data_IF_801789219194
#
_entry.id   IF_801789219194
#
_cell.length_a   1.000
_cell.length_b   1.000
_cell.length_c   1.000
_cell.angle_alpha   90.00
_cell.angle_beta   90.00
_cell.angle_gamma   90.00
#
_symmetry.space_group_name_H-M   'P 1'
#
loop_
_entity.id
_entity.type
_entity.pdbx_description
1 polymer ?
#
# COMPACT_ATOMS: atom_id res chain seq x y z
N UNK A 1 13.50 -4.15 -18.34
CA UNK A 1 14.76 -5.86 -18.15
C UNK A 1 13.85 -6.81 -17.82
N UNK A 2 13.80 -7.99 -18.61
CA UNK A 2 14.02 -9.23 -17.88
C UNK A 2 14.73 -10.19 -17.55
N UNK A 3 14.84 -11.07 -16.66
CA UNK A 3 15.94 -11.75 -16.11
C UNK A 3 15.71 -13.11 -15.99
N UNK A 4 16.83 -14.22 -16.57
CA UNK A 4 16.47 -15.75 -16.52
C UNK A 4 16.62 -15.62 -14.57
N UNK A 5 16.17 -16.00 -13.74
CA UNK A 5 16.17 -16.71 -12.28
C UNK A 5 15.81 -17.91 -11.81
N UNK A 6 17.03 -18.64 -11.15
CA UNK A 6 16.90 -19.98 -11.04
C UNK A 6 16.77 -19.65 -9.32
N UNK A 7 15.81 -20.58 -8.60
CA UNK A 7 15.30 -20.75 -7.43
C UNK A 7 15.18 -22.06 -7.02
N UNK A 8 15.57 -22.13 -5.67
CA UNK A 8 15.49 -23.86 -4.73
C UNK A 8 13.57 -23.68 -4.88
N UNK A 9 12.95 -24.28 -4.93
CA UNK A 9 11.62 -24.09 -4.18
C UNK A 9 11.03 -25.50 -3.95
N UNK A 10 10.96 -25.62 -1.86
CA UNK A 10 10.65 -26.87 -2.00
C UNK A 10 11.60 -28.12 -1.86
N UNK A 11 13.14 -27.69 -2.37
CA UNK A 11 14.14 -28.40 -2.51
C UNK A 11 14.41 -29.11 -3.89
N UNK A 12 13.47 -28.40 -4.93
CA UNK A 12 13.40 -28.69 -6.46
C UNK A 12 13.56 -27.24 -6.87
N UNK A 13 14.96 -27.02 -7.95
CA UNK A 13 15.48 -26.28 -8.94
C UNK A 13 14.34 -25.63 -10.19
N UNK A 14 13.90 -24.48 -9.54
CA UNK A 14 13.14 -23.93 -10.66
C UNK A 14 14.09 -22.75 -11.16
N UNK A 15 13.25 -22.35 -12.45
CA UNK A 15 13.57 -21.25 -13.43
C UNK A 15 12.22 -20.54 -14.04
N UNK A 16 12.98 -19.06 -13.66
CA UNK A 16 11.35 -18.05 -13.96
C UNK A 16 12.12 -17.15 -14.78
N UNK A 17 11.16 -16.41 -15.58
CA UNK A 17 11.53 -15.24 -16.31
C UNK A 17 10.72 -14.20 -15.54
N UNK A 18 11.52 -12.99 -15.02
CA UNK A 18 10.96 -11.71 -13.96
C UNK A 18 11.31 -10.70 -14.63
N UNK A 19 10.63 -10.02 -14.70
CA UNK A 19 10.73 -8.44 -15.28
C UNK A 19 10.82 -7.33 -14.13
N UNK A 20 11.49 -6.38 -14.50
CA UNK A 20 11.40 -5.28 -13.35
C UNK A 20 10.45 -4.81 -13.77
N UNK A 21 9.45 -4.01 -12.80
CA UNK A 21 8.41 -3.30 -12.42
C UNK A 21 9.02 -1.48 -13.31
N UNK A 22 7.82 -0.62 -13.45
CA UNK A 22 7.90 -0.16 -13.72
C UNK A 22 7.87 1.11 -12.47
N UNK A 23 8.69 1.92 -11.77
CA UNK A 23 8.44 2.69 -11.25
C UNK A 23 7.65 4.15 -10.86
N UNK A 24 7.22 4.08 -11.91
CA UNK A 24 6.07 5.18 -12.40
C UNK A 24 4.73 4.24 -11.94
N UNK A 25 4.06 5.29 -11.54
CA UNK A 25 2.61 4.60 -11.05
C UNK A 25 1.37 6.11 -11.02
N UNK A 26 0.95 6.37 -11.02
CA UNK A 26 -0.08 7.28 -10.60
C UNK A 26 -1.08 7.64 -9.78
N UNK A 27 -1.93 6.03 -8.67
CA UNK A 27 -2.07 5.95 -7.52
C UNK A 27 -1.14 5.10 -6.48
N UNK A 28 -1.19 5.19 -5.75
CA UNK A 28 -0.49 4.57 -4.48
C UNK A 28 -0.93 2.93 -4.95
N UNK A 29 -2.06 2.76 -4.81
CA UNK A 29 -2.44 1.32 -4.80
C UNK A 29 -1.47 0.57 -6.03
N UNK A 30 -1.09 1.43 -7.16
CA UNK A 30 -0.38 0.48 -7.94
C UNK A 30 0.82 0.28 -7.51
N UNK A 31 1.89 1.01 -6.45
CA UNK A 31 2.81 0.77 -6.29
C UNK A 31 3.47 -0.69 -6.09
N UNK A 32 4.73 -1.18 -6.74
CA UNK A 32 4.77 -2.51 -7.41
C UNK A 32 6.61 -2.24 -6.55
N UNK A 33 6.50 -2.23 -4.92
CA UNK A 33 7.98 -2.47 -4.17
C UNK A 33 7.74 -3.22 -3.64
N UNK A 34 7.88 -4.74 -3.76
CA UNK A 34 8.45 -6.16 -3.76
C UNK A 34 9.13 -6.94 -4.84
N UNK A 35 9.63 -7.58 -4.17
CA UNK A 35 10.73 -8.34 -5.23
C UNK A 35 9.85 -9.78 -5.61
N UNK A 36 10.19 -10.11 -6.75
CA UNK A 36 9.29 -11.56 -7.68
C UNK A 36 7.29 -11.75 -7.40
N UNK A 37 6.83 -10.31 -7.10
CA UNK A 37 5.99 -10.50 -6.89
C UNK A 37 4.70 -10.87 -7.81
N UNK A 38 3.68 -10.98 -7.61
CA UNK A 38 2.53 -11.35 -8.56
C UNK A 38 1.16 -9.76 -7.57
N UNK A 39 0.49 -9.47 -8.93
CA UNK A 39 -0.52 -8.60 -8.75
C UNK A 39 -1.68 -9.05 -9.00
N UNK A 40 -2.63 -8.57 -8.06
CA UNK A 40 -4.31 -9.20 -8.42
C UNK A 40 -4.71 -7.75 -8.59
N UNK A 41 -5.16 -7.57 -9.69
CA UNK A 41 -6.58 -5.97 -10.17
C UNK A 41 -7.89 -6.56 -10.21
N UNK A 42 -8.32 -6.45 -8.98
CA UNK A 42 -9.74 -6.40 -9.57
C UNK A 42 -11.08 -5.44 -9.80
N UNK A 43 -9.78 -4.23 -10.40
CA UNK A 43 -10.77 -2.92 -10.98
C UNK A 43 -11.33 -3.51 -12.46
N UNK A 44 -12.79 -3.11 -12.39
CA UNK A 44 -13.68 -3.46 -13.73
C UNK A 44 -13.02 -2.07 -14.71
N UNK A 45 -12.41 -2.62 -15.42
CA UNK A 45 -11.85 -2.14 -16.78
C UNK A 45 -12.35 -2.26 -18.26
N UNK A 46 -14.06 -3.26 -18.08
CA UNK A 46 -14.99 -3.11 -19.15
C UNK A 46 -15.97 -2.07 -18.97
N UNK A 47 -16.96 -2.34 -19.61
CA UNK A 47 -18.10 -1.34 -20.11
C UNK A 47 -18.94 -2.55 -19.18
N UNK A 48 -18.99 -3.77 -18.04
CA UNK A 48 -19.94 -4.22 -17.22
C UNK A 48 -20.05 -3.39 -16.16
N UNK A 49 -21.69 -3.13 -16.16
CA UNK A 49 -22.16 -2.27 -14.65
C UNK A 49 -22.29 -3.48 -13.50
N UNK A 50 -22.64 -2.68 -12.90
CA UNK A 50 -23.28 -3.44 -11.24
C UNK A 50 -23.95 -2.84 -11.10
N UNK A 51 -25.49 -3.23 -10.30
CA UNK A 51 -27.02 -2.14 -9.94
C UNK A 51 -27.08 -3.09 -8.70
N UNK A 52 -27.10 -2.24 -7.76
CA UNK A 52 -27.28 -2.22 -6.62
C UNK A 52 -29.26 -2.35 -6.04
N UNK A 53 -29.66 -3.18 -5.76
CA UNK A 53 -31.60 -3.20 -6.02
C UNK A 53 -32.03 -3.40 -5.00
N UNK A 54 -33.27 -3.39 -4.69
CA UNK A 54 -34.04 -3.96 -3.44
C UNK A 54 -34.48 -3.12 -1.94
N UNK A 55 -33.77 -2.35 -2.11
CA UNK A 55 -33.91 -1.62 -0.79
C UNK A 55 -35.76 -0.59 -0.60
N UNK A 56 -35.57 -0.08 0.49
CA UNK A 56 -36.59 0.80 0.47
C UNK A 56 -36.39 1.58 1.19
N UNK A 57 -37.00 3.26 1.51
CA UNK A 57 -35.94 4.63 2.24
C UNK A 57 -34.72 4.51 2.30
N UNK A 58 -34.24 4.38 3.22
CA UNK A 58 -32.63 5.29 3.73
C UNK A 58 -31.66 3.79 2.64
N UNK A 59 -32.08 2.59 2.57
CA UNK A 59 -31.34 1.56 2.07
C UNK A 59 -30.47 1.36 3.55
N UNK A 60 -30.52 0.92 4.84
CA UNK A 60 -29.97 0.44 5.65
C UNK A 60 -28.94 -1.08 5.56
N UNK A 61 -27.62 -0.50 6.14
CA UNK A 61 -26.83 -1.98 6.06
C UNK A 61 -26.80 -3.25 6.50
N UNK A 62 -28.20 -3.01 7.97
CA UNK A 62 -28.01 -4.43 8.11
C UNK A 62 -29.46 -5.38 7.58
N UNK A 63 -29.57 -4.99 6.49
CA UNK A 63 -30.84 -5.22 5.38
C UNK A 63 -29.38 -6.36 4.08
N UNK A 64 -30.03 -7.18 3.57
CA UNK A 64 -29.34 -7.18 2.21
C UNK A 64 -30.34 -7.11 1.10
N UNK A 65 -28.92 -6.72 0.14
CA UNK A 65 -29.60 -6.25 -1.32
C UNK A 65 -29.13 -7.04 -2.46
N UNK A 66 -29.58 -6.82 -3.72
CA UNK A 66 -29.23 -7.57 -4.60
C UNK A 66 -28.44 -6.68 -5.34
N UNK A 67 -27.48 -7.08 -6.39
CA UNK A 67 -26.24 -6.53 -7.16
C UNK A 67 -26.25 -7.53 -8.39
N UNK A 68 -26.58 -7.00 -9.53
CA UNK A 68 -27.03 -7.39 -10.82
C UNK A 68 -25.92 -6.90 -11.59
N UNK A 69 -25.22 -8.17 -12.26
CA UNK A 69 -23.84 -7.76 -13.22
C UNK A 69 -24.67 -7.55 -14.57
N UNK A 70 -24.52 -6.56 -15.55
CA UNK A 70 -24.64 -6.31 -16.88
C UNK A 70 -23.91 -7.38 -17.67
N UNK A 71 -23.57 -7.71 -19.00
CA UNK A 71 -22.79 -8.31 -20.17
C UNK A 71 -22.50 -9.83 -19.96
N UNK A 72 -23.72 -10.65 -19.35
CA UNK A 72 -23.86 -11.92 -19.21
C UNK A 72 -23.18 -12.34 -18.06
N UNK A 73 -22.50 -13.65 -17.80
CA UNK A 73 -21.95 -14.44 -16.93
C UNK A 73 -20.78 -13.75 -16.19
N UNK A 74 -20.75 -13.59 -14.40
CA UNK A 74 -19.60 -13.27 -13.94
C UNK A 74 -19.28 -14.01 -12.45
N UNK A 75 -20.31 -14.05 -12.18
CA UNK A 75 -20.36 -14.80 -10.68
C UNK A 75 -20.48 -16.32 -11.01
N UNK A 76 -19.85 -16.85 -9.56
CA UNK A 76 -19.80 -18.10 -9.22
C UNK A 76 -19.25 -18.25 -7.85
N UNK A 77 -20.07 -19.70 -7.62
CA UNK A 77 -20.23 -20.09 -5.94
C UNK A 77 -18.83 -19.83 -5.14
N UNK A 78 -17.32 -19.44 -5.99
CA UNK A 78 -16.52 -19.37 -4.95
C UNK A 78 -16.63 -17.98 -4.56
N UNK A 79 -17.64 -16.84 -5.49
CA UNK A 79 -17.35 -15.25 -5.19
C UNK A 79 -18.03 -15.30 -3.38
N UNK A 80 -18.51 -16.20 -3.15
CA UNK A 80 -19.26 -16.18 -1.42
C UNK A 80 -18.01 -15.48 -0.76
N UNK A 81 -18.15 -14.58 0.12
CA UNK A 81 -17.48 -14.07 0.87
C UNK A 81 -16.10 -13.24 0.68
N UNK A 82 -16.51 -12.89 -0.76
CA UNK A 82 -15.41 -12.05 -1.67
C UNK A 82 -16.29 -10.48 -1.53
N UNK A 83 -15.39 -9.39 -1.85
CA UNK A 83 -16.34 -8.34 -1.67
C UNK A 83 -16.31 -7.51 -2.61
N UNK A 84 -17.34 -7.04 -2.97
CA UNK A 84 -17.68 -5.96 -3.84
C UNK A 84 -17.58 -4.14 -3.66
N UNK A 85 -16.61 -3.40 -4.05
CA UNK A 85 -16.23 -2.27 -3.54
C UNK A 85 -16.40 -1.52 -4.50
N UNK A 86 -16.83 -0.18 -4.24
CA UNK A 86 -17.54 0.96 -4.93
C UNK A 86 -17.44 2.28 -4.73
N UNK A 87 -16.48 2.68 -5.30
CA UNK A 87 -15.84 3.86 -5.29
C UNK A 87 -16.94 4.73 -5.84
N UNK A 88 -17.36 6.15 -5.08
CA UNK A 88 -18.09 7.12 -5.06
C UNK A 88 -18.28 8.47 -4.78
N UNK A 89 -18.41 9.48 -4.72
CA UNK A 89 -18.21 10.89 -4.52
C UNK A 89 -19.34 11.17 -3.46
N UNK A 90 -19.17 11.34 -2.31
CA UNK A 90 -19.46 12.13 -1.12
C UNK A 90 -19.55 13.07 -0.65
N UNK A 91 -20.01 13.65 -0.19
CA UNK A 91 -19.79 15.13 0.06
C UNK A 91 -19.34 15.27 1.81
N UNK A 92 -18.56 16.16 2.99
CA UNK A 92 -17.79 15.95 3.76
C UNK A 92 -18.95 16.80 4.33
N UNK A 93 -19.29 16.39 5.58
CA UNK A 93 -20.25 16.98 6.48
C UNK A 93 -20.36 18.39 7.04
N UNK A 94 -18.86 18.90 7.39
CA UNK A 94 -18.51 19.87 7.70
C UNK A 94 -18.34 21.09 6.62
N UNK A 95 -17.65 20.73 5.29
CA UNK A 95 -17.59 21.97 4.47
C UNK A 95 -18.35 21.77 3.19
N UNK A 96 -19.55 20.55 3.34
CA UNK A 96 -19.61 20.03 1.96
C UNK A 96 -19.20 19.79 0.87
N UNK A 97 -18.03 19.76 0.96
CA UNK A 97 -17.25 19.18 -0.35
C UNK A 97 -16.56 18.59 -0.87
N UNK A 98 -16.90 17.65 -1.72
CA UNK A 98 -17.02 16.40 -2.36
C UNK A 98 -15.66 15.49 -2.05
N UNK A 99 -15.92 14.28 -1.21
CA UNK A 99 -15.15 13.52 -0.72
C UNK A 99 -15.37 12.45 -1.63
N UNK A 100 -13.96 11.49 -1.61
CA UNK A 100 -13.53 10.20 -2.26
C UNK A 100 -14.47 9.52 -1.36
N UNK A 101 -15.56 8.13 -1.41
CA UNK A 101 -15.76 7.31 -0.77
C UNK A 101 -15.83 6.12 -0.98
N UNK A 102 -16.18 4.95 -0.23
CA UNK A 102 -16.24 3.62 -1.07
C UNK A 102 -17.20 2.92 -0.17
N UNK A 103 -18.20 2.43 -0.82
CA UNK A 103 -19.15 1.26 -0.17
C UNK A 103 -18.83 -0.11 -0.41
N UNK A 104 -18.58 -1.07 0.29
CA UNK A 104 -17.88 -2.37 0.62
C UNK A 104 -18.78 -3.05 0.51
N UNK A 105 -19.20 -3.98 0.17
CA UNK A 105 -20.72 -4.99 0.02
C UNK A 105 -20.06 -6.55 -0.42
N UNK A 106 -20.01 -6.86 0.85
CA UNK A 106 -19.59 -8.49 1.02
C UNK A 106 -20.32 -9.55 0.37
N UNK A 107 -20.75 -10.53 -0.19
CA UNK A 107 -21.51 -11.53 -1.14
C UNK A 107 -21.45 -12.03 0.01
N UNK A 108 -22.80 -12.23 0.33
CA UNK A 108 -23.55 -13.49 1.11
C UNK A 108 -23.46 -14.44 0.80
N UNK A 109 -24.58 -14.41 -0.68
CA UNK A 109 -24.56 -15.66 -1.66
C UNK A 109 -25.17 -15.23 -3.02
N UNK A 110 -24.08 -16.30 -4.43
CA UNK A 110 -24.88 -16.35 -5.63
C UNK A 110 -25.72 -16.78 -5.68
N UNK A 111 -27.19 -15.87 -6.68
CA UNK A 111 -28.03 -16.18 -6.58
C UNK A 111 -28.21 -16.96 -7.90
N UNK A 112 -27.42 -16.25 -9.06
CA UNK A 112 -27.25 -16.91 -10.23
C UNK A 112 -25.99 -16.32 -11.06
N UNK A 113 -25.46 -16.32 -12.35
CA UNK A 113 -24.03 -16.37 -12.65
C UNK A 113 -24.26 -14.81 -12.93
N UNK A 114 -25.50 -14.00 -13.00
CA UNK A 114 -25.13 -12.78 -13.01
C UNK A 114 -26.04 -11.68 -11.74
N UNK A 115 -26.08 -12.64 -10.83
CA UNK A 115 -26.83 -11.71 -9.65
C UNK A 115 -26.46 -12.36 -8.65
N UNK A 116 -26.12 -11.56 -7.29
CA UNK A 116 -25.61 -11.97 -6.09
C UNK A 116 -26.55 -11.17 -5.09
N UNK A 117 -26.28 -11.86 -3.65
CA UNK A 117 -27.13 -11.52 -2.79
C UNK A 117 -25.91 -10.61 -1.50
N UNK A 118 -26.17 -9.39 -1.16
CA UNK A 118 -24.65 -8.63 -0.50
C UNK A 118 -25.20 -7.97 0.59
N UNK A 119 -24.32 -7.93 1.51
CA UNK A 119 -24.70 -6.91 2.80
C UNK A 119 -23.89 -5.88 2.44
N UNK A 120 -24.08 -4.51 2.97
CA UNK A 120 -23.46 -3.22 2.93
C UNK A 120 -22.28 -2.87 4.69
N UNK A 121 -21.53 -1.92 3.82
CA UNK A 121 -20.83 -2.02 5.71
C UNK A 121 -21.30 -0.48 6.07
N UNK A 122 -22.49 0.07 5.21
CA UNK A 122 -22.92 1.51 5.42
C UNK A 122 -23.91 1.10 4.47
N UNK A 123 -25.00 2.47 5.34
CA UNK A 123 -26.36 2.59 4.01
C UNK A 123 -25.59 2.76 2.64
N UNK A 124 -27.05 2.58 1.53
CA UNK A 124 -26.40 2.60 0.66
C UNK A 124 -26.93 3.93 0.13
N UNK A 125 -25.35 4.10 -0.67
CA UNK A 125 -25.69 5.79 -0.55
C UNK A 125 -26.69 6.39 -1.99
N UNK A 126 -27.64 7.22 -1.81
CA UNK A 126 -28.14 7.79 -2.60
C UNK A 126 -27.86 7.63 -4.53
N UNK A 127 -26.64 8.03 -4.94
CA UNK A 127 -25.62 7.85 -6.04
C UNK A 127 -25.70 6.59 -6.60
N UNK A 128 -25.67 5.33 -5.76
CA UNK A 128 -25.53 3.92 -6.23
C UNK A 128 -26.86 3.18 -6.29
N UNK A 129 -27.98 3.71 -5.31
CA UNK A 129 -29.27 3.28 -5.67
C UNK A 129 -29.97 3.11 -6.77
N UNK A 130 -30.23 1.83 -7.60
CA UNK A 130 -30.99 1.25 -8.51
C UNK A 130 -29.76 2.22 -9.78
N UNK A 131 -28.39 2.80 -9.75
CA UNK A 131 -27.83 3.00 -10.55
C UNK A 131 -27.00 1.84 -11.15
N UNK A 132 -26.97 1.76 -12.77
CA UNK A 132 -25.85 1.13 -12.80
C UNK A 132 -24.30 1.71 -13.17
N UNK A 133 -23.45 1.35 -12.85
CA UNK A 133 -21.94 1.97 -12.44
C UNK A 133 -21.44 0.98 -12.73
N UNK A 134 -20.24 1.83 -13.73
CA UNK A 134 -19.16 0.68 -14.04
C UNK A 134 -17.56 1.11 -13.47
N UNK A 135 -18.07 1.61 -12.57
CA UNK A 135 -16.52 2.21 -11.15
C UNK A 135 -17.09 1.28 -10.30
N UNK A 136 -16.08 -0.11 -10.33
CA UNK A 136 -17.05 -1.03 -9.17
C UNK A 136 -15.69 -1.85 -9.09
N UNK A 137 -14.73 -2.39 -8.38
CA UNK A 137 -13.75 -3.18 -7.87
C UNK A 137 -13.90 -5.01 -7.52
N UNK A 138 -13.52 -6.06 -7.55
CA UNK A 138 -13.99 -7.00 -7.11
C UNK A 138 -13.27 -7.30 -6.13
N UNK A 139 -12.69 -7.68 -4.72
CA UNK A 139 -11.78 -7.40 -3.52
C UNK A 139 -11.84 -9.01 -3.07
N UNK A 140 -10.84 -9.53 -3.07
CA UNK A 140 -10.64 -11.24 -2.36
C UNK A 140 -10.25 -10.53 -0.73
N UNK A 141 -10.07 -11.96 -0.23
CA UNK A 141 -9.11 -12.05 0.85
C UNK A 141 -7.95 -12.75 0.91
N UNK A 142 -8.20 -13.90 -0.03
CA UNK A 142 -7.49 -15.40 -0.35
C UNK A 142 -6.84 -15.14 -1.39
N UNK A 143 -5.69 -15.45 -2.00
CA UNK A 143 -4.56 -14.78 -2.79
C UNK A 143 -4.00 -16.70 -3.08
N UNK A 144 -4.52 -17.32 -4.29
CA UNK A 144 -3.31 -18.32 -4.69
C UNK A 144 -2.88 -17.75 -6.01
N UNK A 145 -1.64 -18.78 -6.34
CA UNK A 145 -0.88 -18.90 -7.06
C UNK A 145 0.45 -18.54 -6.95
N UNK A 146 0.85 -18.48 -5.88
CA UNK A 146 2.24 -17.26 -5.14
C UNK A 146 2.83 -18.95 -4.92
N UNK A 147 3.21 -20.32 -5.70
CA UNK A 147 3.34 -21.47 -5.23
C UNK A 147 5.29 -21.12 -5.71
N UNK A 148 5.66 -20.22 -6.37
CA UNK A 148 7.34 -19.97 -6.26
C UNK A 148 7.52 -18.96 -4.86
N UNK A 149 6.88 -18.88 -3.79
CA UNK A 149 7.23 -18.13 -3.38
C UNK A 149 6.50 -19.01 -1.25
N UNK A 150 6.52 -20.49 -1.91
CA UNK A 150 5.77 -21.08 -0.76
C UNK A 150 7.16 -21.66 0.60
N UNK A 151 6.94 -21.17 1.13
CA UNK A 151 7.26 -21.26 2.64
C UNK A 151 8.09 -19.53 3.08
N UNK A 152 7.92 -18.78 1.78
CA UNK A 152 8.67 -17.30 1.94
C UNK A 152 7.76 -16.63 2.80
N UNK A 153 8.06 -15.88 3.89
CA UNK A 153 7.57 -14.73 4.51
C UNK A 153 7.45 -13.49 3.06
N UNK A 154 6.30 -13.04 2.74
CA UNK A 154 5.96 -12.32 2.01
C UNK A 154 5.29 -10.33 2.67
N UNK A 155 6.06 -9.52 1.88
CA UNK A 155 5.35 -8.35 2.15
C UNK A 155 4.40 -8.06 0.76
N UNK A 156 3.27 -7.46 1.77
CA UNK A 156 1.20 -7.56 0.79
C UNK A 156 1.34 -5.36 0.70
N UNK A 157 0.90 -5.05 -0.18
CA UNK A 157 0.43 -4.07 -0.74
C UNK A 157 -1.02 -4.48 -0.78
N UNK A 158 -1.84 -3.91 0.01
CA UNK A 158 -3.58 -4.12 -0.50
C UNK A 158 -4.07 -2.81 -0.29
N UNK A 159 -4.55 -2.38 -1.50
CA UNK A 159 -5.75 -0.99 -1.66
C UNK A 159 -4.89 -0.07 -0.83
N UNK A 160 -3.76 0.34 -1.25
CA UNK A 160 -2.50 1.49 -0.69
C UNK A 160 -1.81 1.45 0.57
N UNK A 161 -2.48 -0.06 1.65
CA UNK A 161 -2.13 -0.10 2.40
C UNK A 161 -1.27 -1.34 2.54
N UNK A 162 -0.44 -1.24 3.70
CA UNK A 162 0.32 -2.02 4.03
C UNK A 162 -0.25 -3.40 4.94
N UNK A 163 -0.05 -4.56 4.49
CA UNK A 163 -0.68 -5.92 5.19
C UNK A 163 0.24 -6.26 5.88
N UNK A 164 0.01 -7.01 7.23
CA UNK A 164 0.96 -7.44 7.98
C UNK A 164 1.58 -8.81 6.93
N UNK A 165 2.96 -8.60 7.38
CA UNK A 165 3.58 -9.87 6.53
C UNK A 165 3.17 -11.14 6.85
N UNK A 166 2.83 -11.70 5.45
CA UNK A 166 2.56 -13.55 5.94
C UNK A 166 3.16 -14.53 5.47
N UNK A 167 3.08 -16.01 6.16
CA UNK A 167 3.74 -16.60 5.32
C UNK A 167 3.32 -17.44 4.36
N UNK A 168 3.84 -17.74 3.03
CA UNK A 168 3.46 -18.57 1.36
C UNK A 168 2.84 -19.63 2.50
N UNK A 169 2.01 -20.42 2.55
CA UNK A 169 1.45 -21.96 2.72
C UNK A 169 0.44 -22.56 1.49
N UNK A 170 0.65 -23.76 0.99
CA UNK A 170 -0.10 -24.10 0.13
C UNK A 170 -0.09 -23.13 -1.34
N UNK A 171 0.74 -22.36 -1.41
CA UNK A 171 1.04 -21.48 -2.51
C UNK A 171 0.12 -20.29 -3.01
N UNK A 172 -0.60 -19.63 -1.55
CA UNK A 172 -1.36 -18.81 -1.04
C UNK A 172 -1.54 -18.14 0.07
N UNK A 173 -2.02 -16.76 0.29
CA UNK A 173 -1.70 -16.00 1.48
C UNK A 173 -3.44 -15.41 1.76
N UNK A 174 -3.52 -15.16 2.78
CA UNK A 174 -5.08 -14.68 3.48
C UNK A 174 -4.85 -13.24 4.14
N UNK A 175 -5.53 -12.85 3.48
CA UNK A 175 -5.48 -11.05 3.90
C UNK A 175 -6.53 -10.88 5.36
N UNK A 176 -5.94 -9.89 6.35
CA UNK A 176 -7.45 -9.68 7.45
C UNK A 176 -8.34 -9.03 6.33
N UNK A 177 -8.37 -8.20 5.62
CA UNK A 177 -9.40 -7.68 5.10
C UNK A 177 -9.15 -8.07 3.24
N UNK A 178 -10.17 -8.08 2.81
CA UNK A 178 -10.49 -8.10 1.45
C UNK A 178 -9.76 -7.12 0.93
N UNK A 179 -8.74 -7.09 -0.34
CA UNK A 179 -8.17 -6.51 -1.00
C UNK A 179 -8.98 -5.95 -2.64
N UNK A 180 -8.79 -5.38 -3.04
CA UNK A 180 -8.79 -5.08 -4.72
C UNK A 180 -7.80 -4.94 -5.77
N UNK A 181 -7.30 -3.85 -4.91
CA UNK A 181 -5.20 -3.92 -6.03
C UNK A 181 -4.53 -4.83 -4.54
N UNK A 182 -3.81 -5.60 -5.58
CA UNK A 182 -2.97 -6.18 -4.21
C UNK A 182 -1.64 -6.43 -5.03
N UNK A 183 -0.81 -5.97 -3.98
CA UNK A 183 0.57 -6.99 -5.23
C UNK A 183 1.43 -7.81 -3.68
N UNK A 184 1.90 -8.99 -3.78
CA UNK A 184 2.63 -9.54 -2.76
C UNK A 184 3.59 -10.31 -3.21
N UNK A 185 5.33 -9.87 -2.50
CA UNK A 185 6.30 -10.63 -3.13
C UNK A 185 7.08 -10.57 -2.21
N UNK A 186 8.15 -10.82 -2.00
CA UNK A 186 9.75 -10.98 -1.13
C UNK A 186 9.58 -9.52 -0.81
N UNK A 187 9.95 -9.00 0.62
CA UNK A 187 10.34 -7.72 1.17
C UNK A 187 11.52 -7.22 0.23
N UNK A 188 11.58 -6.09 0.13
CA UNK A 188 12.67 -5.36 -0.73
C UNK A 188 13.01 -4.84 0.83
N UNK A 189 14.61 -4.63 0.88
CA UNK A 189 14.72 -3.46 1.87
C UNK A 189 15.88 -2.63 1.14
N UNK A 190 15.29 -1.36 1.02
CA UNK A 190 15.41 -0.13 0.22
C UNK A 190 16.31 0.66 1.05
N UNK A 191 17.82 0.49 1.22
CA UNK A 191 18.51 1.43 2.30
C UNK A 191 19.45 2.21 1.41
N UNK A 192 20.21 3.46 1.62
CA UNK A 192 21.52 4.20 1.71
C UNK A 192 21.80 4.80 2.62
N UNK A 193 23.04 5.55 2.55
CA UNK A 193 23.58 6.25 3.26
C UNK A 193 24.13 6.87 2.43
N UNK A 194 24.46 8.63 3.29
CA UNK A 194 24.77 9.53 2.65
C UNK A 194 26.38 9.63 2.76
N UNK A 195 27.38 10.31 2.16
CA UNK A 195 28.72 10.45 2.11
C UNK A 195 28.74 11.42 3.44
N UNK A 196 30.41 11.70 3.81
CA UNK A 196 30.72 12.20 5.03
C UNK A 196 30.02 14.00 4.20
N UNK A 197 29.90 14.41 5.19
CA UNK A 197 29.38 16.24 4.75
C UNK A 197 30.95 16.71 4.69
N UNK A 198 30.55 17.91 4.10
CA UNK A 198 32.07 18.73 3.58
C UNK A 198 30.96 19.77 3.38
N UNK A 199 31.64 20.68 3.72
CA UNK A 199 30.96 22.29 3.98
C UNK A 199 32.41 23.41 2.87
N UNK A 200 31.59 23.52 1.84
CA UNK A 200 32.63 24.35 0.63
C UNK A 200 33.24 25.68 1.72
N UNK A 201 34.45 26.15 1.57
CA UNK A 201 34.76 27.10 2.23
C UNK A 201 35.41 27.61 3.62
N UNK A 202 35.24 26.11 4.14
CA UNK A 202 35.44 26.02 6.04
C UNK A 202 36.82 24.63 5.53
N UNK A 203 37.38 24.61 6.69
CA UNK A 203 38.09 23.49 6.83
C UNK A 203 37.26 22.44 6.94
N UNK A 204 38.35 21.32 6.98
CA UNK A 204 38.29 19.86 6.56
C UNK A 204 37.46 18.99 7.69
N UNK A 205 36.32 18.37 7.99
CA UNK A 205 35.34 18.59 9.24
C UNK A 205 35.68 16.70 9.63
N UNK A 206 36.40 16.31 8.40
CA UNK A 206 37.10 14.43 8.56
C UNK A 206 37.75 14.32 10.04
N UNK A 207 38.22 14.92 10.64
CA UNK A 207 38.86 14.69 11.96
C UNK A 207 38.19 15.27 12.91
N UNK A 208 37.16 15.86 12.71
CA UNK A 208 36.49 16.66 13.68
C UNK A 208 35.39 15.64 14.25
N UNK A 209 35.28 15.59 15.55
CA UNK A 209 33.67 14.88 16.10
C UNK A 209 32.39 15.57 15.72
N UNK A 210 31.35 14.81 15.56
CA UNK A 210 30.16 15.77 15.16
C UNK A 210 28.92 15.11 15.82
N UNK A 211 27.96 15.78 15.91
CA UNK A 211 26.76 15.34 16.20
C UNK A 211 25.53 15.42 15.19
N UNK A 212 24.47 14.70 15.00
CA UNK A 212 23.73 14.81 14.23
C UNK A 212 22.04 14.28 14.56
N UNK A 213 21.64 15.37 15.62
CA UNK A 213 20.49 14.65 16.45
C UNK A 213 19.22 14.75 15.58
N UNK A 214 19.30 15.18 14.22
CA UNK A 214 18.38 15.23 14.15
C UNK A 214 18.40 15.50 12.04
N UNK A 215 17.48 14.78 11.17
CA UNK A 215 17.92 15.24 9.87
C UNK A 215 16.20 15.15 9.21
N UNK A 216 16.35 16.21 8.20
CA UNK A 216 15.27 16.80 7.14
C UNK A 216 15.09 16.13 6.49
N UNK A 217 14.53 15.35 6.03
CA UNK A 217 14.39 14.99 4.85
C UNK A 217 13.09 15.62 3.56
N UNK A 218 13.98 16.25 2.51
CA UNK A 218 12.60 16.51 1.25
C UNK A 218 12.36 15.61 0.60
N UNK A 219 10.72 15.18 0.64
CA UNK A 219 9.96 14.10 0.09
C UNK A 219 8.63 14.33 -0.83
N UNK A 220 8.92 13.43 -1.93
CA UNK A 220 7.28 13.21 -2.00
C UNK A 220 6.95 12.34 -2.70
N UNK A 221 5.71 12.16 -2.15
CA UNK A 221 4.48 11.06 -2.11
C UNK A 221 5.52 10.03 -1.46
N UNK A 222 5.54 10.17 -0.27
CA UNK A 222 6.28 9.15 0.38
C UNK A 222 5.51 8.59 1.83
N UNK A 223 5.79 7.22 1.93
CA UNK A 223 5.62 6.88 3.37
C UNK A 223 6.39 6.10 4.05
N UNK A 224 6.39 5.35 5.07
CA UNK A 224 7.22 4.54 5.85
C UNK A 224 8.97 4.86 5.72
N UNK A 225 8.97 5.79 6.85
CA UNK A 225 10.64 6.73 6.55
C UNK A 225 11.03 6.14 7.54
N UNK A 226 12.47 5.24 6.84
CA UNK A 226 13.45 5.20 8.74
C UNK A 226 14.39 5.80 8.52
N UNK A 227 14.81 6.36 9.53
CA UNK A 227 16.01 7.21 9.30
C UNK A 227 17.28 6.59 10.79
N UNK A 228 19.18 6.44 10.61
CA UNK A 228 19.45 6.35 11.26
C UNK A 228 20.73 7.19 10.89
N UNK A 229 21.87 6.92 12.21
CA UNK A 229 23.31 7.43 12.41
C UNK A 229 23.88 6.11 11.44
N UNK A 230 25.14 6.10 11.17
CA UNK A 230 25.70 4.51 11.17
C UNK A 230 26.02 3.89 12.86
N UNK A 231 25.58 2.72 12.75
CA UNK A 231 25.67 2.04 14.17
C UNK A 231 24.52 2.55 15.12
N UNK A 232 23.58 3.55 14.61
CA UNK A 232 22.71 3.99 15.72
C UNK A 232 21.14 3.54 15.78
N UNK A 233 20.53 4.01 16.23
CA UNK A 233 19.35 3.26 16.55
C UNK A 233 18.66 3.35 15.15
N UNK A 234 16.99 2.94 14.89
CA UNK A 234 16.31 3.01 13.08
C UNK A 234 15.22 3.86 13.94
N UNK A 235 15.06 5.44 13.66
CA UNK A 235 13.71 5.70 13.54
C UNK A 235 12.76 6.46 12.61
N UNK A 236 11.54 5.69 12.79
CA UNK A 236 10.35 5.94 11.97
C UNK A 236 9.92 7.40 12.41
N UNK A 237 9.37 7.97 10.80
CA UNK A 237 8.57 9.24 10.98
C UNK A 237 7.71 8.76 11.29
N UNK A 238 6.88 9.09 12.31
CA UNK A 238 5.25 9.10 12.41
C UNK A 238 4.70 9.64 11.82
N UNK A 239 3.53 9.06 10.62
CA UNK A 239 3.30 9.41 9.19
C UNK A 239 1.77 10.10 9.86
N UNK A 240 0.90 9.61 10.94
CA UNK A 240 -0.05 10.28 11.82
C UNK A 240 0.63 11.27 12.80
N UNK A 241 -0.02 12.76 12.63
CA UNK A 241 -0.05 13.42 14.16
C UNK A 241 -1.27 14.02 13.68
N UNK A 242 -1.75 14.89 12.87
CA UNK A 242 -2.94 15.18 13.22
C UNK A 242 -4.31 15.25 11.51
N UNK A 243 -4.06 13.62 11.66
CA UNK A 243 -5.51 13.38 10.65
C UNK A 243 -6.81 12.85 11.42
N UNK A 244 -7.84 13.05 10.96
CA UNK A 244 -9.00 12.20 11.20
C UNK A 244 -9.40 10.96 10.90
N UNK A 245 -9.46 9.98 12.37
CA UNK A 245 -9.72 8.59 12.34
C UNK A 245 -9.82 7.61 11.09
N UNK A 246 -10.72 8.40 10.24
CA UNK A 246 -11.53 7.67 9.50
C UNK A 246 -10.70 8.48 7.69
N UNK A 247 -9.63 9.10 7.73
CA UNK A 247 -9.12 9.43 6.57
C UNK A 247 -8.23 8.61 6.17
N UNK A 248 -7.81 8.41 4.93
CA UNK A 248 -6.53 8.01 4.42
C UNK A 248 -5.41 8.53 4.87
N UNK A 249 -4.55 7.51 4.89
CA UNK A 249 -3.25 8.24 5.62
C UNK A 249 -2.25 8.53 4.16
N UNK A 250 -2.47 10.24 4.43
CA UNK A 250 -1.67 10.85 3.28
C UNK A 250 -0.30 10.78 3.00
N UNK A 251 0.18 10.64 1.89
CA UNK A 251 1.67 11.12 1.54
C UNK A 251 2.05 11.72 2.20
N UNK A 252 3.30 11.86 2.01
CA UNK A 252 3.91 12.75 3.02
C UNK A 252 4.63 13.52 1.83
N UNK A 253 4.70 14.64 1.72
CA UNK A 253 5.23 15.61 0.59
C UNK A 253 5.46 17.15 0.84
N UNK A 254 6.90 17.35 1.17
CA UNK A 254 7.68 18.45 1.45
C UNK A 254 8.78 17.89 2.82
N UNK A 255 8.91 18.74 3.83
CA UNK A 255 9.44 18.50 4.85
C UNK A 255 9.41 17.35 6.07
N UNK A 256 9.85 16.40 5.80
CA UNK A 256 9.44 15.50 6.90
C UNK A 256 10.92 15.41 8.01
N UNK A 257 10.96 15.59 9.61
CA UNK A 257 11.52 15.82 10.57
C UNK A 257 12.05 14.48 11.18
N UNK A 258 13.09 14.11 11.49
CA UNK A 258 13.51 12.68 11.86
C UNK A 258 14.50 12.94 13.04
N UNK A 259 13.48 12.50 14.77
CA UNK A 259 14.71 12.59 15.74
C UNK A 259 15.93 11.23 15.73
N UNK A 260 16.63 11.67 15.59
CA UNK A 260 18.30 10.81 15.57
C UNK A 260 18.50 10.43 16.74
N UNK A 261 19.59 9.53 17.41
CA UNK A 261 20.32 9.32 18.10
C UNK A 261 21.59 10.26 18.57
N UNK A 262 21.76 11.32 19.53
CA UNK A 262 22.74 11.87 19.87
C UNK A 262 24.29 11.55 20.11
N UNK A 263 24.53 10.65 18.98
CA UNK A 263 25.95 10.37 19.87
C UNK A 263 27.20 10.87 18.83
N UNK A 264 28.21 11.32 19.38
CA UNK A 264 29.21 11.95 18.72
C UNK A 264 30.11 11.18 18.39
N UNK A 265 30.47 10.99 16.96
CA UNK A 265 31.05 10.24 16.00
C UNK A 265 31.96 11.31 14.97
N UNK A 266 33.29 10.98 14.32
CA UNK A 266 33.96 11.05 13.51
C UNK A 266 32.91 11.22 12.38
N UNK A 267 32.25 10.04 11.75
CA UNK A 267 31.43 10.05 10.70
C UNK A 267 29.60 10.91 10.83
N UNK A 268 29.87 11.67 9.75
CA UNK A 268 28.78 12.80 10.05
C UNK A 268 27.82 12.22 8.58
N UNK A 269 27.26 10.87 8.60
CA UNK A 269 26.58 10.09 7.79
C UNK A 269 25.50 10.06 7.95
N UNK A 270 24.10 9.69 7.55
CA UNK A 270 22.76 9.57 7.53
C UNK A 270 22.74 8.14 7.01
N UNK A 271 21.73 7.35 7.32
CA UNK A 271 21.55 6.63 6.92
C UNK A 271 19.49 6.29 6.58
N UNK A 272 19.43 5.88 5.66
CA UNK A 272 17.47 5.73 4.89
C UNK A 272 17.07 4.93 4.58
N UNK A 273 16.40 4.52 4.93
CA UNK A 273 15.87 3.19 4.67
C UNK A 273 14.25 2.81 4.34
N UNK A 274 13.68 2.12 3.54
CA UNK A 274 12.44 1.79 3.37
C UNK A 274 12.33 0.53 3.33
N UNK A 275 10.93 -0.11 4.32
CA UNK A 275 10.91 -1.67 4.93
C UNK A 275 9.94 -2.11 3.99
N UNK A 276 8.75 -1.10 3.80
CA UNK A 276 7.52 -1.67 3.56
C UNK A 276 7.04 -1.68 1.78
N UNK A 277 6.30 -2.41 0.97
CA UNK A 277 5.93 -2.11 -0.21
C UNK A 277 5.19 -0.96 -0.73
N UNK A 278 5.66 0.40 0.01
CA UNK A 278 5.42 1.57 -0.26
C UNK A 278 6.38 2.30 -0.88
N UNK A 279 6.25 3.73 -1.19
CA UNK A 279 7.09 4.18 -2.19
C UNK A 279 7.93 5.31 -1.06
N UNK A 280 9.54 5.36 -2.07
CA UNK A 280 10.14 6.57 -0.97
C UNK A 280 11.06 7.21 -1.87
N UNK A 281 10.50 8.68 -2.22
CA UNK A 281 10.88 9.77 -3.23
C UNK A 281 11.77 11.01 -2.53
N UNK A 282 12.68 10.16 -2.24
CA UNK A 282 13.94 11.47 -1.31
C UNK A 282 14.40 12.59 -2.09
N UNK A 283 14.13 13.76 -2.23
CA UNK A 283 14.63 14.49 -3.27
C UNK A 283 15.80 15.20 -2.15
N UNK A 284 16.42 15.56 -1.02
CA UNK A 284 17.11 16.14 -0.45
C UNK A 284 17.38 15.54 1.17
N UNK A 285 18.61 15.05 1.81
CA UNK A 285 18.56 15.11 2.60
C UNK A 285 19.27 16.00 3.54
N UNK A 286 19.00 16.86 4.49
CA UNK A 286 19.04 18.06 5.42
C UNK A 286 19.24 17.43 6.79
N UNK A 287 20.76 16.99 7.21
CA UNK A 287 21.48 16.63 8.54
C UNK A 287 21.41 18.06 9.35
N UNK A 288 20.82 18.12 10.30
CA UNK A 288 21.26 19.15 11.60
C UNK A 288 22.80 18.66 12.11
N UNK A 289 23.70 19.47 12.00
CA UNK A 289 24.57 18.71 12.87
C UNK A 289 25.26 19.84 14.03
N UNK A 290 25.50 19.54 14.77
CA UNK A 290 27.06 20.33 15.94
C UNK A 290 28.14 19.93 15.72
N UNK A 291 29.00 20.41 15.30
CA UNK A 291 30.61 20.63 15.39
C UNK A 291 31.71 20.72 16.61
N UNK A 292 31.73 19.84 16.95
CA UNK A 292 32.62 19.47 18.66
C UNK A 292 34.31 20.81 18.73
N UNK A 293 34.94 21.08 19.35
CA UNK A 293 35.90 21.61 19.89
C UNK A 293 36.84 20.63 20.31
N UNK A 294 37.83 20.05 20.11
CA UNK A 294 38.48 19.21 20.18
C UNK A 294 38.55 18.75 21.99
#
# INVERSE_FOLDING_TARGET
MYFVVSRTINGQVKRYIERLSSRLFTNEEDAFFVDCGLSYDGRNTSSRTMAISGGTGDWDYRVDYTITASGGAYFTGADVGAQLQFPYTGSDPDTGEPVAMELRCDIVSVTNSTTVVIRANRNVPPVLRNAATTNWQMARQTFSGLAHLEGQTVNILSDASVEPKKVVTGGAVTLESPGAVVHIGLPITAEFETLDININGQETLLDKKQLIPTVTLVVNASRGIWASTPGGAWYEYPQREFEFYDDPVDDATGKVEVKLDSNWDKNGRVKIRQLDPLPLSVLAVLPRMTVGNF
#
